data_IF_144329871418
#
_entry.id   IF_144329871418
#
_cell.length_a   1.000
_cell.length_b   1.000
_cell.length_c   1.000
_cell.angle_alpha   90.00
_cell.angle_beta   90.00
_cell.angle_gamma   90.00
#
_symmetry.space_group_name_H-M   'P 1'
#
loop_
_entity.id
_entity.type
_entity.pdbx_description
1 polymer ?
#
# COMPACT_ATOMS: atom_id res chain seq x y z
N UNK A 1 13.28 -0.96 -15.30
CA UNK A 1 12.00 -0.76 -14.62
C UNK A 1 12.08 -2.34 -14.37
N UNK A 2 11.52 -2.86 -13.39
CA UNK A 2 11.34 -4.45 -13.09
C UNK A 2 9.72 -4.56 -13.84
N UNK A 3 9.66 -5.81 -14.16
CA UNK A 3 7.93 -6.45 -14.32
C UNK A 3 7.70 -6.44 -13.28
N UNK A 4 6.46 -6.47 -13.12
CA UNK A 4 5.38 -6.51 -11.92
C UNK A 4 4.83 -7.77 -11.70
N UNK A 5 4.88 -8.49 -10.56
CA UNK A 5 4.38 -9.36 -10.87
C UNK A 5 3.13 -9.59 -9.40
N UNK A 6 2.25 -10.67 -9.30
CA UNK A 6 1.10 -10.59 -8.26
C UNK A 6 0.86 -11.47 -7.70
N UNK A 7 1.19 -11.61 -6.45
CA UNK A 7 1.64 -12.49 -5.52
C UNK A 7 0.00 -12.36 -4.25
N UNK A 8 -0.09 -13.53 -3.78
CA UNK A 8 -1.51 -13.80 -3.15
C UNK A 8 -0.84 -14.77 -2.11
N UNK A 9 -0.79 -14.40 -1.03
CA UNK A 9 -0.94 -15.40 0.29
C UNK A 9 -2.02 -16.36 0.55
N UNK A 10 -2.05 -17.56 0.20
CA UNK A 10 -3.18 -18.18 0.06
C UNK A 10 -3.50 -18.94 1.61
N UNK A 11 -2.24 -19.29 2.32
CA UNK A 11 -1.87 -19.94 3.45
C UNK A 11 -0.54 -19.44 4.49
N UNK A 12 -0.33 -19.77 5.74
CA UNK A 12 0.48 -19.33 6.72
C UNK A 12 0.89 -18.38 7.01
N UNK A 13 2.30 -18.02 7.27
CA UNK A 13 2.76 -16.30 8.25
C UNK A 13 2.21 -15.33 7.10
N UNK A 14 2.48 -15.61 5.44
CA UNK A 14 2.22 -14.19 4.36
C UNK A 14 0.68 -13.86 4.44
N UNK A 15 -0.17 -14.88 5.04
CA UNK A 15 -1.77 -14.96 4.83
C UNK A 15 -2.03 -13.66 6.10
N UNK A 16 -1.64 -14.27 7.29
CA UNK A 16 -1.52 -13.74 8.50
C UNK A 16 -0.94 -12.26 8.48
N UNK A 17 0.11 -12.36 7.86
CA UNK A 17 0.77 -10.83 8.08
C UNK A 17 0.07 -9.75 6.77
N UNK A 18 -0.31 -10.32 5.98
CA UNK A 18 -1.06 -8.99 4.94
C UNK A 18 -2.69 -8.76 5.30
N UNK A 19 -3.06 -9.90 6.27
CA UNK A 19 -4.60 -9.94 6.84
C UNK A 19 -4.69 -8.94 8.03
N UNK A 20 -3.39 -8.89 9.21
CA UNK A 20 -3.39 -7.99 9.79
C UNK A 20 -3.12 -6.82 9.48
N UNK A 21 -2.00 -6.38 8.50
CA UNK A 21 -1.45 -5.61 8.46
C UNK A 21 -2.62 -4.79 7.69
N UNK A 22 -3.57 -5.22 6.79
CA UNK A 22 -4.78 -4.52 6.13
C UNK A 22 -5.99 -4.01 7.36
N UNK A 23 -5.82 -4.87 8.43
CA UNK A 23 -6.94 -4.57 9.48
C UNK A 23 -6.41 -3.23 10.15
N UNK A 24 -4.71 -3.18 10.40
CA UNK A 24 -4.31 -1.85 11.15
C UNK A 24 -4.67 -0.97 10.21
N UNK A 25 -4.23 -1.35 9.43
CA UNK A 25 -4.62 0.04 7.74
C UNK A 25 -5.72 0.97 8.32
N UNK A 26 -7.02 -0.37 8.29
CA UNK A 26 -8.49 0.35 8.36
C UNK A 26 -8.46 1.10 9.53
N UNK A 27 -8.07 0.65 10.58
CA UNK A 27 -8.07 1.01 11.73
C UNK A 27 -7.12 2.16 11.70
N UNK A 28 -6.04 2.50 11.37
CA UNK A 28 -5.55 3.68 11.09
C UNK A 28 -6.28 4.65 10.34
N UNK A 29 -7.19 4.45 9.25
CA UNK A 29 -7.94 5.43 8.03
C UNK A 29 -8.86 5.59 9.10
N UNK A 30 -9.06 4.84 10.09
CA UNK A 30 -10.75 5.30 10.80
C UNK A 30 -9.73 6.35 11.98
N UNK A 31 -8.89 6.67 12.68
CA UNK A 31 -8.19 7.39 13.66
C UNK A 31 -7.29 8.56 12.54
N UNK A 32 -7.24 8.36 11.27
CA UNK A 32 -7.25 9.28 10.40
C UNK A 32 -8.31 10.16 10.15
N UNK A 33 -9.44 9.90 10.12
CA UNK A 33 -10.71 10.20 9.41
C UNK A 33 -11.30 10.89 10.81
N UNK A 34 -10.78 10.67 11.76
CA UNK A 34 -11.48 11.31 13.28
C UNK A 34 -10.35 12.31 13.45
N UNK A 35 -9.54 12.15 13.25
CA UNK A 35 -8.53 13.16 13.08
C UNK A 35 -8.57 14.28 12.36
N UNK A 36 -8.79 14.58 11.15
CA UNK A 36 -8.84 15.18 10.19
C UNK A 36 -10.63 15.54 10.28
N UNK A 37 -11.69 15.01 10.94
CA UNK A 37 -12.55 15.40 11.47
C UNK A 37 -12.71 16.85 12.33
N UNK A 38 -11.87 16.41 13.23
CA UNK A 38 -11.56 16.96 14.39
C UNK A 38 -10.73 18.40 13.78
N UNK A 39 -9.45 18.88 13.24
CA UNK A 39 -8.98 19.72 12.49
C UNK A 39 -9.91 20.44 11.09
N UNK A 40 -11.09 19.85 10.97
CA UNK A 40 -11.46 20.62 9.71
C UNK A 40 -11.08 20.40 8.25
N UNK A 41 -10.11 18.99 8.07
CA UNK A 41 -9.59 18.74 7.04
C UNK A 41 -10.83 17.63 6.52
N UNK A 42 -10.89 18.14 4.83
CA UNK A 42 -11.56 17.36 3.89
C UNK A 42 -10.54 16.62 3.10
N UNK A 43 -9.35 16.51 3.54
CA UNK A 43 -8.35 15.56 2.84
C UNK A 43 -6.94 15.64 3.05
N UNK A 44 -6.19 14.19 2.86
CA UNK A 44 -4.74 14.41 3.24
C UNK A 44 -3.58 13.84 2.11
N UNK A 45 -2.28 14.53 2.10
CA UNK A 45 -1.33 14.04 1.51
C UNK A 45 -0.59 12.96 1.65
N UNK A 46 -1.13 11.88 1.00
CA UNK A 46 0.39 10.66 1.79
C UNK A 46 0.80 10.40 0.39
N UNK A 47 1.66 9.18 0.66
CA UNK A 47 1.80 8.67 -0.38
C UNK A 47 0.95 7.11 -0.04
N UNK A 48 0.72 6.24 -0.96
CA UNK A 48 -0.24 5.20 -0.73
C UNK A 48 -0.18 4.32 0.60
N UNK A 49 -0.96 4.16 1.33
CA UNK A 49 -0.82 3.25 2.83
C UNK A 49 0.08 4.46 4.16
N UNK A 50 0.96 5.05 3.71
CA UNK A 50 1.73 5.91 4.47
C UNK A 50 1.02 7.30 5.22
N UNK A 51 1.65 7.23 6.69
CA UNK A 51 1.01 7.95 7.14
C UNK A 51 0.99 9.93 6.54
N UNK A 52 -0.20 10.42 6.67
CA UNK A 52 0.08 11.51 6.44
C UNK A 52 0.59 13.18 6.84
N UNK A 53 1.25 13.35 5.80
CA UNK A 53 2.23 14.86 6.70
C UNK A 53 1.72 16.20 5.80
N UNK A 54 0.30 16.20 5.23
CA UNK A 54 -0.19 17.45 5.29
C UNK A 54 -1.78 17.30 4.99
N UNK A 55 -2.53 18.29 4.66
CA UNK A 55 -3.80 18.03 5.03
C UNK A 55 -4.65 19.10 3.73
N UNK A 56 -5.70 19.17 3.15
CA UNK A 56 -6.47 19.96 2.84
C UNK A 56 -7.67 20.07 3.60
N UNK A 57 -7.58 21.62 3.38
CA UNK A 57 -9.28 22.51 3.92
C UNK A 57 -10.24 22.77 2.88
N UNK A 58 -11.13 23.03 3.72
CA UNK A 58 -12.47 23.29 2.68
C UNK A 58 -12.39 24.28 2.03
N UNK A 59 -12.37 24.84 0.71
CA UNK A 59 -11.95 26.16 -0.50
C UNK A 59 -10.63 26.56 -0.08
N UNK A 60 -9.84 25.64 -0.03
CA UNK A 60 -8.41 25.95 0.15
C UNK A 60 -8.00 27.07 1.43
N UNK A 61 -8.81 27.19 2.37
CA UNK A 61 -9.05 28.39 3.82
C UNK A 61 -7.89 27.14 5.00
N UNK A 62 -6.99 27.52 5.51
CA UNK A 62 -6.42 26.32 6.31
C UNK A 62 -6.66 27.30 7.57
N UNK A 63 -6.87 26.93 8.88
CA UNK A 63 -6.99 27.43 9.80
C UNK A 63 -5.78 28.32 10.66
N UNK A 64 -5.97 29.08 11.63
CA UNK A 64 -4.96 29.44 12.50
C UNK A 64 -3.71 28.35 12.74
N UNK A 65 -2.62 28.75 12.76
CA UNK A 65 -1.72 27.82 13.43
C UNK A 65 -1.00 27.15 12.25
N UNK A 66 -2.04 26.73 10.81
CA UNK A 66 -1.44 26.11 9.82
C UNK A 66 -0.84 26.80 8.62
N UNK A 67 -0.12 26.43 8.07
CA UNK A 67 0.52 26.59 6.41
C UNK A 67 -0.65 27.17 5.54
N UNK A 68 -0.01 28.59 5.17
CA UNK A 68 -1.15 28.75 3.78
C UNK A 68 -1.08 27.44 2.67
N UNK A 69 -2.33 27.15 2.26
CA UNK A 69 -2.40 26.26 1.34
C UNK A 69 -1.43 26.49 -0.31
N UNK A 70 -1.12 25.46 -0.72
CA UNK A 70 0.50 25.49 -1.86
C UNK A 70 -0.84 25.34 -2.58
N UNK A 71 -0.47 25.48 -4.10
CA UNK A 71 -1.00 25.21 -5.87
C UNK A 71 -2.19 24.24 -5.37
N UNK A 72 -1.95 23.15 -4.53
CA UNK A 72 -2.12 21.65 -4.55
C UNK A 72 -3.38 21.70 -3.71
N UNK A 73 -3.36 22.67 -2.29
CA UNK A 73 -4.14 23.06 -1.20
C UNK A 73 -3.74 22.27 -0.28
N UNK A 74 -2.52 21.67 -0.31
CA UNK A 74 -1.68 21.16 0.83
C UNK A 74 -1.51 22.12 2.14
N UNK A 75 -1.62 21.80 3.33
CA UNK A 75 -1.19 22.84 4.39
C UNK A 75 -0.84 22.21 5.37
N UNK A 76 0.05 22.46 6.24
CA UNK A 76 0.42 21.74 7.29
C UNK A 76 0.39 22.36 8.70
N UNK A 77 0.95 21.67 10.06
CA UNK A 77 0.61 22.66 11.24
C UNK A 77 2.01 23.45 10.90
N UNK A 78 1.82 24.84 11.33
CA UNK A 78 3.36 25.48 11.55
C UNK A 78 3.62 25.33 13.06
N UNK A 79 5.05 25.52 13.01
CA UNK A 79 6.11 25.28 14.19
C UNK A 79 5.34 25.77 14.97
N UNK A 80 4.44 26.81 15.66
CA UNK A 80 3.86 27.58 16.49
C UNK A 80 2.53 26.61 17.05
N UNK A 81 1.92 25.65 16.00
CA UNK A 81 1.16 24.78 16.05
C UNK A 81 1.19 23.31 17.21
N UNK A 82 1.89 23.33 17.99
CA UNK A 82 2.69 22.58 19.01
C UNK A 82 1.46 21.50 19.21
N UNK A 83 0.73 21.52 19.47
CA UNK A 83 -0.69 20.67 19.29
C UNK A 83 -1.04 20.22 18.44
N UNK A 84 -0.99 20.40 17.42
CA UNK A 84 -1.22 19.78 16.12
C UNK A 84 -0.02 18.96 15.71
N UNK A 85 1.27 19.50 15.65
CA UNK A 85 2.39 18.50 15.76
C UNK A 85 2.36 17.22 16.65
N UNK A 86 2.08 17.75 17.38
CA UNK A 86 2.28 16.25 18.75
C UNK A 86 1.05 15.38 18.59
N UNK A 87 -0.12 15.79 18.04
CA UNK A 87 -1.21 14.93 17.79
C UNK A 87 -1.03 14.46 16.73
N UNK A 88 -0.58 15.16 15.15
CA UNK A 88 0.23 13.99 13.91
C UNK A 88 0.97 13.21 14.58
N UNK A 89 1.98 13.38 14.79
CA UNK A 89 2.92 12.67 15.23
C UNK A 89 2.67 11.58 16.21
N UNK A 90 1.77 11.31 17.27
CA UNK A 90 0.97 10.55 18.32
C UNK A 90 -0.01 9.78 17.63
N UNK A 91 -0.46 10.07 16.55
CA UNK A 91 -1.04 9.49 15.39
C UNK A 91 -1.04 8.06 15.32
N UNK A 92 -1.45 6.84 15.85
CA UNK A 92 -0.61 5.70 15.47
C UNK A 92 -1.34 5.18 14.34
N UNK A 93 -0.26 4.73 13.71
CA UNK A 93 -0.47 4.36 12.08
C UNK A 93 -0.01 3.01 11.72
N UNK A 94 -0.60 1.94 10.85
CA UNK A 94 -0.14 0.37 10.80
C UNK A 94 1.37 0.89 10.31
N UNK A 95 2.00 -0.48 10.29
CA UNK A 95 3.44 -0.37 9.80
C UNK A 95 3.08 -0.20 8.02
N UNK A 96 4.75 0.45 7.73
CA UNK A 96 4.86 0.58 6.10
C UNK A 96 4.69 -0.94 5.86
N UNK A 97 3.72 -0.65 4.63
CA UNK A 97 3.85 -2.16 3.65
C UNK A 97 5.13 -3.07 3.36
N UNK A 98 6.33 -2.12 2.79
CA UNK A 98 7.48 -2.43 2.94
C UNK A 98 8.14 -3.32 3.93
N UNK A 99 7.68 -2.33 5.30
CA UNK A 99 8.66 -3.17 6.42
C UNK A 99 7.84 -4.86 6.93
N UNK A 100 6.56 -4.75 6.75
CA UNK A 100 5.77 -6.14 7.10
C UNK A 100 6.14 -7.07 5.45
N UNK A 101 6.26 -6.76 4.23
CA UNK A 101 6.92 -7.59 3.15
C UNK A 101 8.55 -8.19 3.50
N UNK A 102 9.21 -7.11 4.07
CA UNK A 102 10.13 -7.75 4.30
C UNK A 102 10.78 -8.27 5.38
N UNK A 103 10.27 -8.10 6.55
CA UNK A 103 10.85 -8.33 7.86
C UNK A 103 9.54 -9.70 8.41
N UNK A 104 8.38 -9.74 7.60
CA UNK A 104 7.14 -11.12 7.76
C UNK A 104 7.02 -11.78 6.98
N UNK A 105 7.25 -11.50 5.14
CA UNK A 105 7.28 -12.18 4.43
C UNK A 105 8.72 -12.72 3.91
N UNK A 106 9.49 -11.89 4.02
CA UNK A 106 10.86 -12.46 3.27
C UNK A 106 10.91 -12.17 2.12
N UNK A 107 10.62 -10.97 1.46
CA UNK A 107 10.88 -10.68 0.17
C UNK A 107 11.89 -9.11 0.19
N UNK A 108 12.89 -9.25 -0.87
CA UNK A 108 13.72 -8.00 -0.63
C UNK A 108 13.23 -6.93 -1.59
N UNK A 109 13.73 -5.73 -0.78
CA UNK A 109 13.33 -4.03 -1.45
C UNK A 109 14.61 -3.74 -2.21
N UNK A 110 16.03 -4.47 -2.28
CA UNK A 110 17.08 -3.94 -2.58
C UNK A 110 17.94 -5.24 -3.45
N UNK A 111 18.56 -4.89 -3.86
CA UNK A 111 19.99 -5.81 -4.49
C UNK A 111 21.10 -5.03 -4.49
N UNK A 112 22.25 -5.67 -3.79
CA UNK A 112 23.70 -5.22 -3.84
C UNK A 112 24.55 -6.47 -4.73
N UNK A 113 25.26 -6.03 -5.69
CA UNK A 113 26.01 -6.74 -6.60
C UNK A 113 27.13 -6.04 -6.94
N UNK A 114 27.98 -6.69 -7.82
CA UNK A 114 29.35 -6.01 -8.73
C UNK A 114 28.52 -6.14 -10.13
N UNK A 115 28.84 -4.71 -10.50
CA UNK A 115 28.62 -4.10 -12.15
C UNK A 115 29.99 -4.24 -12.80
N UNK A 116 30.24 -4.68 -13.98
CA UNK A 116 31.25 -4.73 -14.66
C UNK A 116 31.98 -3.76 -15.05
N UNK A 117 31.32 -2.33 -14.86
CA UNK A 117 31.63 -0.74 -14.53
C UNK A 117 31.76 -0.49 -13.24
N UNK A 118 31.12 -0.83 -12.74
CA UNK A 118 31.18 -0.46 -10.90
C UNK A 118 31.58 -1.55 -9.42
N UNK A 119 32.67 -1.39 -9.01
CA UNK A 119 33.05 -2.88 -8.26
C UNK A 119 31.58 -2.92 -7.12
N UNK A 120 30.79 -2.00 -6.54
CA UNK A 120 29.44 -2.60 -5.77
C UNK A 120 28.63 -1.23 -5.87
N UNK A 121 27.24 -2.03 -5.95
CA UNK A 121 26.07 -0.68 -6.46
C UNK A 121 24.94 -1.63 -5.64
N UNK A 122 24.40 -0.17 -5.22
CA UNK A 122 23.19 -1.33 -4.12
C UNK A 122 21.88 -0.58 -5.57
N UNK A 123 20.83 -1.64 -5.36
CA UNK A 123 19.78 -1.17 -6.55
C UNK A 123 18.07 -1.89 -6.07
N UNK A 124 17.78 -0.67 -5.94
CA UNK A 124 16.61 -0.65 -4.91
C UNK A 124 15.34 -1.42 -6.06
N UNK A 125 14.87 -2.19 -5.54
CA UNK A 125 13.82 -2.93 -6.39
C UNK A 125 12.57 -2.23 -6.99
N UNK A 126 12.08 -1.55 -7.75
CA UNK A 126 11.16 -0.86 -8.10
C UNK A 126 10.54 -1.12 -9.53
N UNK A 127 9.25 -1.03 -9.40
CA UNK A 127 7.96 -1.31 -10.40
C UNK A 127 7.97 -0.13 -10.96
N UNK A 128 8.55 0.94 -10.98
CA UNK A 128 7.94 2.29 -11.84
C UNK A 128 7.78 3.23 -11.03
N UNK A 129 7.65 3.14 -9.94
CA UNK A 129 7.41 3.89 -8.69
C UNK A 129 8.07 3.74 -7.58
N UNK A 130 8.27 5.06 -6.43
CA UNK A 130 9.10 5.12 -5.49
C UNK A 130 8.78 3.93 -4.66
N UNK A 131 7.52 3.22 -4.48
CA UNK A 131 7.60 2.05 -3.78
C UNK A 131 7.38 0.93 -3.87
N UNK A 132 8.41 -0.08 -3.40
CA UNK A 132 8.64 -1.58 -4.57
C UNK A 132 7.46 -2.10 -4.38
N UNK A 133 6.92 -2.43 -3.50
CA UNK A 133 5.56 -3.15 -3.13
C UNK A 133 4.31 -1.71 -2.74
N UNK A 134 3.50 -2.59 -3.57
CA UNK A 134 1.37 -2.12 -3.28
C UNK A 134 0.75 -3.55 -3.53
N UNK A 135 -0.23 -2.82 -2.87
CA UNK A 135 -1.61 -4.08 -2.70
C UNK A 135 -3.04 -4.16 -3.49
N UNK A 136 -3.24 -5.09 -3.50
CA UNK A 136 -5.07 -4.17 -4.26
C UNK A 136 -5.60 -5.88 -3.10
N UNK A 137 -7.00 -5.39 -3.21
CA UNK A 137 -7.98 -6.31 -2.88
C UNK A 137 -8.96 -5.59 -3.26
N UNK A 138 -10.32 -6.56 -3.33
CA UNK A 138 -11.73 -6.57 -3.69
C UNK A 138 -12.38 -6.74 -2.65
N UNK A 139 -13.56 -6.10 -2.53
CA UNK A 139 -14.71 -6.07 -1.17
C UNK A 139 -16.00 -6.58 -1.81
N UNK A 140 -16.48 -7.74 -1.68
CA UNK A 140 -17.40 -8.91 -1.68
C UNK A 140 -19.14 -7.89 -0.83
N UNK A 141 -20.33 -8.03 -1.66
CA UNK A 141 -21.56 -7.67 -0.87
C UNK A 141 -21.44 -8.18 0.87
N UNK A 142 -22.39 -7.09 1.40
CA UNK A 142 -21.95 -7.30 2.87
C UNK A 142 -20.73 -7.20 3.84
N UNK A 143 -19.47 -6.33 3.14
CA UNK A 143 -18.44 -5.56 3.42
C UNK A 143 -17.28 -6.94 3.43
N UNK A 144 -17.35 -8.03 3.14
CA UNK A 144 -16.68 -9.06 3.05
C UNK A 144 -15.74 -9.14 1.81
N UNK A 145 -13.86 -9.31 2.62
CA UNK A 145 -12.90 -8.97 1.46
C UNK A 145 -12.46 -10.03 0.82
N UNK A 146 -11.62 -9.38 -0.14
CA UNK A 146 -11.12 -10.99 -0.67
C UNK A 146 -9.40 -10.94 -0.03
N UNK A 147 -8.62 -12.01 -0.20
CA UNK A 147 -7.94 -11.93 -0.15
C UNK A 147 -6.72 -11.12 -0.79
N UNK A 148 -5.88 -10.46 -0.17
CA UNK A 148 -4.58 -9.36 0.04
C UNK A 148 -3.89 -9.81 -1.35
N UNK A 149 -4.14 -9.32 -2.65
CA UNK A 149 -2.82 -9.74 -3.63
C UNK A 149 -1.64 -8.13 -3.19
N UNK A 150 -0.54 -8.73 -3.43
CA UNK A 150 0.67 -8.07 -3.15
C UNK A 150 1.01 -7.97 -4.67
N UNK A 151 1.39 -6.52 -4.75
CA UNK A 151 2.11 -6.34 -6.35
C UNK A 151 3.33 -6.33 -5.73
N UNK A 152 4.49 -6.59 -6.47
CA UNK A 152 5.94 -6.57 -6.37
C UNK A 152 6.61 -6.38 -7.43
N UNK A 153 7.69 -5.97 -7.86
CA UNK A 153 8.77 -6.14 -8.51
C UNK A 153 9.38 -7.24 -8.66
N UNK A 154 9.64 -8.07 -9.82
CA UNK A 154 10.49 -9.25 -10.45
C UNK A 154 11.46 -8.99 -9.76
N UNK A 155 11.98 -9.76 -9.08
CA UNK A 155 13.57 -9.66 -8.67
C UNK A 155 14.73 -10.37 -9.86
N UNK A 156 14.16 -11.31 -10.45
CA UNK A 156 15.23 -11.85 -11.41
C UNK A 156 15.03 -10.89 -12.83
N UNK A 157 13.79 -9.74 -13.48
CA UNK A 157 14.24 -9.07 -14.25
C UNK A 157 14.45 -8.16 -14.32
N UNK A 158 14.79 -7.45 -12.76
CA UNK A 158 15.12 -6.31 -12.24
C UNK A 158 16.85 -6.94 -12.02
N UNK A 159 17.31 -7.74 -11.85
CA UNK A 159 18.19 -7.95 -11.69
C UNK A 159 19.37 -8.14 -13.08
N UNK A 160 18.69 -9.02 -14.10
CA UNK A 160 18.99 -8.84 -15.32
C UNK A 160 19.40 -7.22 -16.15
N UNK A 161 17.90 -6.11 -15.76
CA UNK A 161 17.96 -5.21 -16.34
C UNK A 161 19.18 -4.52 -15.97
N UNK A 162 19.49 -4.79 -14.47
CA UNK A 162 21.08 -4.10 -14.11
C UNK A 162 21.69 -4.64 -14.36
N UNK A 163 22.09 -5.35 -14.85
CA UNK A 163 23.54 -6.06 -15.25
C UNK A 163 24.41 -6.15 -14.05
N UNK A 164 23.87 -7.23 -12.93
CA UNK A 164 24.53 -7.10 -11.56
C UNK A 164 25.01 -8.77 -11.98
N UNK A 165 26.46 -9.13 -11.99
CA UNK A 165 26.84 -10.54 -11.68
C UNK A 165 25.88 -10.92 -10.40
N UNK A 166 25.38 -12.00 -10.99
CA UNK A 166 24.51 -13.05 -10.19
C UNK A 166 25.28 -14.09 -9.37
N UNK A 167 26.54 -13.75 -9.22
CA UNK A 167 27.50 -14.58 -8.24
C UNK A 167 27.89 -13.51 -6.60
N UNK A 168 27.22 -12.52 -7.16
CA UNK A 168 27.82 -11.32 -6.09
C UNK A 168 26.67 -10.93 -5.46
N UNK A 169 25.70 -11.55 -5.90
CA UNK A 169 24.45 -11.20 -5.27
C UNK A 169 23.83 -10.93 -4.13
N UNK A 170 23.86 -9.85 -2.85
CA UNK A 170 23.51 -10.01 -1.59
C UNK A 170 22.12 -9.19 -1.78
N UNK A 171 21.00 -9.80 -0.72
CA UNK A 171 19.58 -9.25 -1.16
C UNK A 171 19.22 -8.39 0.11
N UNK A 172 18.63 -7.68 -0.13
CA UNK A 172 18.11 -6.68 1.27
C UNK A 172 16.91 -6.50 1.67
N UNK A 173 16.83 -6.20 2.71
CA UNK A 173 17.26 -6.47 4.00
C UNK A 173 17.94 -7.68 3.99
N UNK A 174 19.10 -8.52 5.08
CA UNK A 174 19.54 -9.88 5.42
C UNK A 174 18.72 -10.63 5.59
N UNK A 175 18.61 -11.88 5.23
CA UNK A 175 17.92 -12.84 5.44
C UNK A 175 16.15 -12.43 4.13
N UNK A 176 16.35 -12.20 3.27
CA UNK A 176 15.41 -11.90 2.45
C UNK A 176 15.61 -12.99 0.98
N UNK A 177 14.98 -12.94 0.85
CA UNK A 177 15.18 -13.86 -0.90
C UNK A 177 14.07 -13.53 -2.37
N UNK A 178 14.42 -13.33 -3.22
CA UNK A 178 13.47 -13.74 -4.41
C UNK A 178 12.42 -14.68 -4.66
N UNK A 179 12.79 -16.26 -3.69
CA UNK A 179 12.40 -16.70 -4.29
C UNK A 179 10.96 -17.06 -3.35
N UNK A 180 9.39 -17.37 -3.69
CA UNK A 180 8.71 -17.18 -3.62
C UNK A 180 8.30 -17.94 -1.86
N UNK A 181 7.86 -17.26 -0.74
CA UNK A 181 7.73 -17.67 0.17
C UNK A 181 7.21 -19.03 0.62
N UNK A 182 7.17 -19.79 1.18
CA UNK A 182 5.90 -21.00 1.62
C UNK A 182 4.58 -20.31 1.73
N UNK A 183 3.24 -20.60 1.35
CA UNK A 183 2.15 -20.05 1.15
C UNK A 183 1.88 -18.89 0.00
N UNK A 184 2.68 -18.61 -0.79
CA UNK A 184 2.65 -17.46 -1.33
C UNK A 184 2.47 -18.24 -2.96
N UNK A 185 1.48 -17.51 -3.95
CA UNK A 185 1.73 -17.73 -5.10
C UNK A 185 1.63 -16.93 -6.18
N UNK A 186 2.18 -16.65 -7.21
CA UNK A 186 2.33 -15.76 -8.31
C UNK A 186 0.70 -16.16 -8.84
N UNK A 187 0.00 -15.05 -9.17
CA UNK A 187 -1.03 -14.93 -9.90
C UNK A 187 -0.53 -14.33 -11.44
N UNK A 188 -1.26 -14.76 -12.40
CA UNK A 188 -1.82 -14.24 -13.90
C UNK A 188 -2.30 -12.80 -13.48
N UNK A 189 -2.07 -11.34 -14.55
CA UNK A 189 -2.84 -10.57 -14.15
C UNK A 189 -4.55 -10.87 -14.80
N UNK A 190 -4.51 -11.60 -15.84
CA UNK A 190 -6.26 -12.43 -16.24
C UNK A 190 -6.59 -13.12 -14.54
N UNK A 191 -5.90 -13.88 -14.16
CA UNK A 191 -6.35 -14.18 -12.63
C UNK A 191 -7.37 -12.98 -11.80
N UNK A 192 -6.09 -11.97 -11.53
CA UNK A 192 -6.97 -10.33 -10.79
C UNK A 192 -7.62 -10.14 -11.56
N UNK A 193 -7.69 -9.69 -12.78
CA UNK A 193 -8.95 -9.03 -13.54
C UNK A 193 -9.90 -9.64 -13.17
N UNK A 194 -10.02 -11.27 -13.04
CA UNK A 194 -11.27 -12.17 -12.99
C UNK A 194 -12.00 -11.98 -11.99
N UNK A 195 -10.77 -11.99 -10.75
CA UNK A 195 -11.32 -11.58 -9.22
C UNK A 195 -11.94 -10.21 -8.93
N UNK A 196 -11.89 -9.61 -9.61
CA UNK A 196 -12.27 -8.03 -9.65
C UNK A 196 -13.72 -7.92 -10.54
N UNK A 197 -13.33 -8.58 -11.21
CA UNK A 197 -14.88 -8.90 -11.99
C UNK A 197 -16.04 -9.73 -11.45
N UNK A 198 -15.54 -10.76 -11.28
CA UNK A 198 -16.49 -11.46 -10.22
C UNK A 198 -16.86 -10.75 -8.64
N UNK A 199 -16.55 -10.03 -8.08
CA UNK A 199 -16.69 -9.08 -7.22
C UNK A 199 -17.60 -7.73 -7.59
N UNK A 200 -17.17 -7.67 -8.70
CA UNK A 200 -18.21 -6.08 -9.45
C UNK A 200 -19.67 -6.70 -9.50
N UNK A 201 -19.44 -7.85 -10.46
CA UNK A 201 -20.74 -8.65 -10.86
C UNK A 201 -21.63 -9.06 -9.32
N UNK A 202 -20.93 -9.54 -8.62
CA UNK A 202 -21.48 -9.96 -7.08
C UNK A 202 -21.92 -8.52 -6.55
N UNK A 203 -21.50 -7.27 -6.15
CA UNK A 203 -22.04 -6.37 -6.03
C UNK A 203 -22.90 -6.06 -6.98
N UNK A 204 -23.51 -5.77 -7.94
CA UNK A 204 -24.29 -5.24 -9.01
C UNK A 204 -25.79 -6.03 -8.88
N UNK A 205 -25.47 -7.29 -8.50
CA UNK A 205 -26.61 -8.19 -8.31
C UNK A 205 -27.29 -7.85 -6.85
N UNK A 206 -25.90 -7.91 -6.01
CA UNK A 206 -26.56 -7.54 -4.28
C UNK A 206 -27.28 -6.43 -4.57
N UNK A 207 -26.80 -5.34 -5.27
CA UNK A 207 -27.77 -4.15 -5.27
C UNK A 207 -28.97 -4.22 -5.86
N UNK A 208 -29.07 -4.82 -7.17
CA UNK A 208 -30.36 -5.07 -7.59
C UNK A 208 -31.71 -5.66 -6.50
N UNK A 209 -30.89 -7.10 -6.18
CA UNK A 209 -31.99 -7.40 -5.00
C UNK A 209 -32.26 -6.41 -4.11
N UNK A 210 -31.47 -5.52 -3.55
CA UNK A 210 -32.39 -4.43 -2.78
C UNK A 210 -32.91 -3.62 -2.86
N UNK A 211 -32.63 -3.06 -4.86
CA UNK A 211 -33.93 -2.21 -4.90
C UNK A 211 -35.72 -2.81 -5.26
N UNK A 212 -35.10 -4.47 -5.61
CA UNK A 212 -36.45 -4.76 -5.94
C UNK A 212 -37.43 -5.01 -4.51
N UNK A 213 -36.38 -5.02 -3.66
CA UNK A 213 -36.65 -5.48 -2.11
C UNK A 213 -37.36 -4.38 -1.27
N UNK A 214 -36.89 -2.60 -1.66
CA UNK A 214 -37.34 -1.32 -1.47
C UNK A 214 -38.32 -1.06 -2.35
N UNK A 215 -38.73 -1.86 -3.35
CA UNK A 215 -40.08 -1.24 -4.53
C UNK A 215 -41.44 -1.98 -3.40
N UNK A 216 -42.36 -1.27 -3.12
CA UNK A 216 -43.50 -1.33 -2.86
C UNK A 216 -44.48 -2.17 -4.15
N UNK A 217 -44.67 -3.62 -3.98
CA UNK A 217 -45.76 -4.09 -4.48
C UNK A 217 -46.98 -3.35 -5.08
N UNK A 218 -47.11 -3.72 -6.43
CA UNK A 218 -48.38 -2.49 -6.90
C UNK A 218 -49.46 -2.71 -6.33
#
# INVERSE_FOLDING_TARGET
MAKEIYLIAEAGRPKQALEQWREDLFDAEARLKAYMDEIGAVGAFRLPFEKPSAFKFPRNEAPDGWTKPTRNGASRPKKSNREAIEKLKDLEWCKSLRNVVCNEIGLPHSVNGEAESWRRASHVLSRGTIQPFSVCWTAYPGGRLSDVILIAPDAHDAVEKIGLDPESLTWLPEGTSPSLPAGMRAMTEAEVDLMFAQAKVAREVARKALEEEASPSP
#
